data_IF_440686776876
#
_entry.id   IF_440686776876
#
_cell.length_a   1.000
_cell.length_b   1.000
_cell.length_c   1.000
_cell.angle_alpha   90.00
_cell.angle_beta   90.00
_cell.angle_gamma   90.00
#
_symmetry.space_group_name_H-M   'P 1'
#
loop_
_entity.id
_entity.type
_entity.pdbx_description
1 polymer ?
#
# COMPACT_ATOMS: atom_id res chain seq x y z
N UNK A 1 -17.69 15.88 9.93
CA UNK A 1 -16.82 16.37 10.91
C UNK A 1 -17.61 17.77 11.41
N UNK A 2 -16.84 17.89 12.97
CA UNK A 2 -17.55 19.45 13.66
C UNK A 2 -15.92 20.47 13.24
N UNK A 3 -16.55 21.84 13.41
CA UNK A 3 -15.77 23.26 12.82
C UNK A 3 -14.77 23.17 14.32
N UNK A 4 -15.31 22.70 15.43
CA UNK A 4 -14.88 22.56 16.44
C UNK A 4 -13.56 21.50 16.57
N UNK A 5 -13.77 20.81 16.12
CA UNK A 5 -12.59 19.84 15.55
C UNK A 5 -11.12 19.98 15.12
N UNK A 6 -11.51 20.72 13.83
CA UNK A 6 -11.16 21.49 12.87
C UNK A 6 -9.84 22.54 13.82
N UNK A 7 -10.58 23.70 14.50
CA UNK A 7 -10.21 24.85 15.14
C UNK A 7 -9.21 24.21 16.40
N UNK A 8 -9.41 23.11 17.42
CA UNK A 8 -8.38 21.99 17.60
C UNK A 8 -7.21 21.53 17.11
N UNK A 9 -7.22 21.12 16.16
CA UNK A 9 -6.09 20.48 15.35
C UNK A 9 -6.75 20.24 14.15
N UNK A 10 -5.72 21.49 13.11
CA UNK A 10 -6.60 21.49 11.80
C UNK A 10 -5.85 20.47 11.24
N UNK A 11 -4.52 20.20 11.50
CA UNK A 11 -2.93 18.74 10.81
C UNK A 11 -3.75 17.76 10.92
N UNK A 12 -4.35 17.04 11.89
CA UNK A 12 -4.65 16.18 12.34
C UNK A 12 -6.38 15.98 11.50
N UNK A 13 -7.05 16.94 11.43
CA UNK A 13 -8.83 16.84 10.64
C UNK A 13 -8.38 16.98 8.98
N UNK A 14 -7.59 17.56 8.62
CA UNK A 14 -6.81 17.37 7.05
C UNK A 14 -6.09 15.80 7.07
N UNK A 15 -5.60 15.56 7.62
CA UNK A 15 -4.67 14.34 7.44
C UNK A 15 -5.91 13.44 7.23
N UNK A 16 -6.99 13.09 8.02
CA UNK A 16 -8.29 12.08 7.99
C UNK A 16 -8.94 12.68 7.00
N UNK A 17 -9.42 13.96 6.82
CA UNK A 17 -10.02 14.36 5.52
C UNK A 17 -9.38 14.05 4.04
N UNK A 18 -8.17 14.01 3.91
CA UNK A 18 -7.30 13.19 2.53
C UNK A 18 -6.78 12.19 2.44
N UNK A 19 -6.92 11.23 3.55
CA UNK A 19 -6.61 9.90 3.64
C UNK A 19 -7.99 8.68 3.75
N UNK A 20 -8.42 8.18 5.10
CA UNK A 20 -9.35 7.52 5.26
C UNK A 20 -10.63 8.14 4.79
N UNK A 21 -11.15 9.25 4.87
CA UNK A 21 -12.28 10.09 4.40
C UNK A 21 -12.28 9.38 2.91
N UNK A 22 -11.03 10.57 2.06
CA UNK A 22 -10.85 10.20 0.48
C UNK A 22 -11.11 9.14 0.37
N UNK A 23 -10.63 7.93 1.10
CA UNK A 23 -10.79 6.41 -0.05
C UNK A 23 -12.47 5.91 0.52
N UNK A 24 -12.82 6.27 1.96
CA UNK A 24 -13.85 5.61 2.19
C UNK A 24 -14.95 6.16 1.43
N UNK A 25 -14.92 7.14 0.67
CA UNK A 25 -16.27 8.28 -0.05
C UNK A 25 -15.46 8.06 -1.64
N UNK A 26 -14.69 7.18 -1.94
CA UNK A 26 -14.48 6.91 -2.97
C UNK A 26 -13.82 8.16 -3.98
N UNK A 27 -13.28 9.26 -3.46
CA UNK A 27 -12.82 10.41 -4.26
C UNK A 27 -11.80 10.32 -4.95
N UNK A 28 -10.85 9.61 -4.44
CA UNK A 28 -9.42 8.89 -5.33
C UNK A 28 -9.80 8.29 -6.24
N UNK A 29 -11.14 7.98 -6.90
CA UNK A 29 -10.90 6.90 -8.39
C UNK A 29 -11.47 8.24 -9.42
N UNK A 30 -11.38 9.65 -9.11
CA UNK A 30 -11.49 10.81 -9.57
C UNK A 30 -10.45 11.60 -9.69
N UNK A 31 -9.47 11.71 -10.74
CA UNK A 31 -8.09 12.08 -11.51
C UNK A 31 -8.46 13.13 -11.01
N UNK A 32 -9.78 13.93 -11.43
CA UNK A 32 -9.87 15.33 -11.13
C UNK A 32 -9.53 16.22 -9.55
N UNK A 33 -10.37 14.72 -8.74
CA UNK A 33 -10.50 15.41 -7.43
C UNK A 33 -9.08 15.24 -6.51
N UNK A 34 -8.41 14.35 -6.87
CA UNK A 34 -6.96 14.12 -6.86
C UNK A 34 -6.19 14.99 -6.67
N UNK A 35 -6.62 16.16 -8.15
CA UNK A 35 -5.91 16.91 -8.40
C UNK A 35 -6.19 18.19 -7.35
N UNK A 36 -7.41 18.65 -8.08
CA UNK A 36 -8.23 20.03 -7.15
C UNK A 36 -8.67 20.31 -5.60
N UNK A 37 -8.48 18.83 -5.23
CA UNK A 37 -8.67 19.19 -3.26
C UNK A 37 -8.02 19.51 -2.57
N UNK A 38 -6.50 18.80 -3.00
CA UNK A 38 -5.42 18.80 -2.22
C UNK A 38 -5.04 20.67 -2.28
N UNK A 39 -5.30 20.76 -4.01
CA UNK A 39 -4.64 22.59 -4.07
C UNK A 39 -5.88 23.58 -3.13
N UNK A 40 -7.39 23.08 -3.32
CA UNK A 40 -8.18 24.24 -3.06
C UNK A 40 -7.98 23.97 -1.29
N UNK A 41 -7.07 23.14 -0.65
CA UNK A 41 -7.08 23.06 0.46
C UNK A 41 -5.93 23.81 1.24
N UNK A 42 -4.55 23.49 -0.02
CA UNK A 42 -3.80 24.59 0.32
C UNK A 42 -4.10 25.97 0.28
N UNK A 43 -4.97 26.93 -0.91
CA UNK A 43 -5.11 27.78 -0.57
C UNK A 43 -5.88 28.26 0.82
N UNK A 44 -6.99 27.55 1.31
CA UNK A 44 -7.45 27.59 2.64
C UNK A 44 -6.48 28.06 4.02
N UNK A 45 -5.63 26.87 4.19
CA UNK A 45 -4.58 27.08 5.04
C UNK A 45 -3.65 28.10 4.59
N UNK A 46 -3.42 28.67 3.46
CA UNK A 46 -2.31 29.60 3.30
C UNK A 46 -3.07 30.77 3.81
N UNK A 47 -4.39 31.05 3.25
CA UNK A 47 -5.43 32.10 3.74
C UNK A 47 -5.08 32.14 5.70
N UNK A 48 -5.72 31.10 5.79
CA UNK A 48 -5.75 31.25 7.72
C UNK A 48 -4.28 31.39 8.38
N UNK A 49 -3.57 31.08 7.64
CA UNK A 49 -1.97 31.74 8.09
C UNK A 49 -1.65 33.21 7.50
N UNK A 50 -1.91 33.54 6.59
CA UNK A 50 -1.25 34.85 6.26
C UNK A 50 -2.08 35.79 6.76
N UNK A 51 -3.43 35.52 7.20
CA UNK A 51 -4.48 36.90 8.16
C UNK A 51 -4.85 36.42 9.24
N UNK A 52 -3.73 35.52 9.81
CA UNK A 52 -3.73 34.99 11.69
C UNK A 52 -4.68 34.27 12.39
N UNK A 53 -5.81 34.39 11.43
CA UNK A 53 -6.99 33.99 12.07
C UNK A 53 -7.30 32.79 12.60
N UNK A 54 -6.06 32.40 13.10
CA UNK A 54 -6.06 30.77 14.33
C UNK A 54 -4.43 30.85 14.85
N UNK A 55 -4.06 32.31 15.19
CA UNK A 55 -2.72 32.31 15.73
C UNK A 55 -2.07 31.40 16.29
N UNK A 56 -2.84 30.96 17.44
CA UNK A 56 -2.84 30.30 18.70
C UNK A 56 -2.07 28.36 17.70
N UNK A 57 -2.54 28.46 16.39
CA UNK A 57 -2.80 27.37 15.45
C UNK A 57 -1.30 26.75 14.73
N UNK A 58 -0.87 28.13 14.12
CA UNK A 58 0.31 28.28 13.62
C UNK A 58 1.03 26.82 12.86
N UNK A 59 1.48 26.15 13.98
CA UNK A 59 2.35 24.66 13.71
C UNK A 59 1.12 23.58 13.38
N UNK A 60 0.50 23.95 13.73
CA UNK A 60 -1.09 22.66 12.83
C UNK A 60 -1.13 22.68 11.89
N UNK A 61 -1.21 24.34 11.37
CA UNK A 61 -1.48 25.30 9.86
C UNK A 61 -0.59 24.41 9.01
N UNK A 62 0.84 24.62 9.54
CA UNK A 62 1.99 24.67 8.84
C UNK A 62 2.01 22.63 8.65
N UNK A 63 2.20 22.22 9.23
CA UNK A 63 1.53 20.61 9.87
C UNK A 63 0.87 20.29 8.37
N UNK A 64 -0.03 20.89 8.45
CA UNK A 64 -1.42 20.64 7.33
C UNK A 64 -1.23 20.87 6.01
N UNK A 65 0.17 21.71 5.56
CA UNK A 65 0.80 22.56 4.23
C UNK A 65 1.27 20.90 3.93
N UNK A 66 2.14 20.89 4.63
CA UNK A 66 3.30 19.63 4.74
C UNK A 66 2.14 18.14 4.46
N UNK A 67 1.41 18.01 4.65
CA UNK A 67 -0.15 17.39 4.89
C UNK A 67 -0.07 17.07 3.51
N UNK A 68 -0.81 18.41 3.05
CA UNK A 68 -1.71 18.97 1.49
C UNK A 68 -0.58 18.69 0.50
N UNK A 69 0.80 18.97 0.58
CA UNK A 69 2.02 19.28 -0.37
C UNK A 69 2.06 17.31 -0.49
N UNK A 70 2.24 16.43 0.28
CA UNK A 70 2.63 14.94 0.08
C UNK A 70 1.66 15.22 -0.57
N UNK A 71 0.31 15.04 -0.52
CA UNK A 71 -1.11 14.77 -0.60
C UNK A 71 -1.18 14.90 -2.12
N UNK A 72 -0.89 16.42 -3.03
CA UNK A 72 -0.92 16.46 -4.01
C UNK A 72 -0.28 15.87 -4.87
N UNK A 73 0.75 15.32 -4.44
CA UNK A 73 2.20 14.67 -5.10
C UNK A 73 1.53 13.32 -5.04
N UNK A 74 0.51 12.33 -4.61
CA UNK A 74 0.42 11.22 -4.12
C UNK A 74 -0.82 10.70 -4.89
N UNK A 75 -1.95 11.34 -4.68
CA UNK A 75 -3.13 11.11 -4.63
C UNK A 75 -3.14 11.43 -6.44
N UNK A 76 -2.43 11.90 -7.37
CA UNK A 76 -2.01 12.11 -8.46
C UNK A 76 -1.77 10.66 -9.03
N UNK A 77 -0.91 9.67 -8.05
CA UNK A 77 -0.27 8.85 -8.49
C UNK A 77 -1.43 7.42 -8.54
N UNK A 78 -2.67 7.47 -7.73
CA UNK A 78 -3.42 6.45 -7.42
C UNK A 78 -3.88 6.06 -8.78
N UNK A 79 -4.43 7.06 -9.91
CA UNK A 79 -4.88 6.05 -10.62
C UNK A 79 -4.26 5.48 -11.75
N UNK A 80 -2.53 5.83 -11.84
CA UNK A 80 -1.64 5.55 -12.08
C UNK A 80 -1.22 3.94 -12.03
N UNK A 81 -0.78 3.74 -10.65
CA UNK A 81 -0.33 2.95 -10.20
C UNK A 81 -1.74 1.78 -10.25
N UNK A 82 -3.14 2.01 -10.10
CA UNK A 82 -4.20 1.46 -9.95
C UNK A 82 -3.89 0.73 -11.72
N UNK A 83 -3.37 1.62 -12.43
CA UNK A 83 -3.45 0.96 -14.42
C UNK A 83 -1.89 0.13 -14.35
N UNK A 84 -1.05 0.61 -13.22
CA UNK A 84 0.26 0.20 -13.53
C UNK A 84 0.72 -1.09 -12.83
N UNK A 85 0.07 -1.89 -12.05
CA UNK A 85 0.12 -2.53 -10.90
C UNK A 85 -1.15 -4.04 -11.03
N UNK A 86 -0.81 -5.02 -11.59
CA UNK A 86 0.55 -5.34 -11.68
C UNK A 86 0.54 -5.24 -13.31
N UNK A 87 2.54 -5.09 -13.33
CA UNK A 87 2.72 -4.74 -15.04
C UNK A 87 2.62 -6.10 -15.46
N UNK A 88 3.39 -5.93 -16.50
CA UNK A 88 3.73 -6.74 -17.68
C UNK A 88 4.61 -8.39 -16.81
N UNK A 89 5.43 -8.06 -15.75
CA UNK A 89 6.13 -8.87 -15.59
C UNK A 89 5.71 -9.47 -14.30
N UNK A 90 5.02 -9.23 -13.77
CA UNK A 90 3.93 -9.59 -12.80
C UNK A 90 2.94 -10.69 -13.03
N UNK A 91 2.26 -10.20 -14.01
CA UNK A 91 1.02 -10.31 -14.90
C UNK A 91 1.87 -11.85 -15.56
N UNK A 92 2.55 -11.91 -16.17
CA UNK A 92 3.93 -13.16 -16.91
C UNK A 92 3.87 -14.30 -15.54
N UNK A 93 4.34 -13.52 -14.22
CA UNK A 93 4.61 -14.47 -13.18
C UNK A 93 2.97 -15.30 -12.45
N UNK A 94 2.36 -14.31 -12.72
CA UNK A 94 1.24 -14.73 -11.96
C UNK A 94 0.18 -15.64 -13.32
N UNK A 95 0.52 -15.59 -14.62
CA UNK A 95 -0.38 -16.65 -15.50
C UNK A 95 1.05 -17.86 -15.59
N UNK A 96 2.24 -17.84 -15.43
CA UNK A 96 2.78 -19.26 -15.24
C UNK A 96 2.98 -19.64 -14.28
N UNK A 97 2.56 -19.17 -12.93
CA UNK A 97 2.07 -19.65 -11.50
C UNK A 97 0.44 -19.76 -10.79
N UNK A 98 -0.35 -19.64 -12.19
CA UNK A 98 -1.73 -20.29 -11.63
C UNK A 98 -1.52 -21.67 -12.25
N UNK A 99 -2.86 -21.85 -11.46
CA UNK A 99 -3.23 -23.67 -11.11
C UNK A 99 -4.04 -24.43 -12.61
N UNK A 100 -3.83 -23.66 -13.52
CA UNK A 100 -4.87 -23.76 -14.64
C UNK A 100 -5.07 -25.22 -15.29
N UNK A 101 -4.21 -26.06 -14.45
CA UNK A 101 -4.32 -27.70 -14.92
C UNK A 101 -5.16 -27.97 -14.17
N UNK A 102 -6.43 -26.67 -13.22
CA UNK A 102 -6.78 -27.75 -11.72
C UNK A 102 -8.49 -26.85 -11.86
N UNK A 103 -8.40 -26.53 -13.38
CA UNK A 103 -10.19 -25.47 -13.94
C UNK A 103 -11.04 -26.59 -13.61
N UNK A 104 -11.81 -26.98 -13.10
CA UNK A 104 -12.88 -27.22 -12.23
C UNK A 104 -13.56 -28.15 -11.35
N UNK A 105 -13.10 -27.79 -9.91
CA UNK A 105 -13.81 -27.82 -8.78
C UNK A 105 -14.72 -26.67 -8.52
N UNK A 106 -15.98 -26.82 -8.14
CA UNK A 106 -17.17 -26.19 -7.80
C UNK A 106 -16.66 -25.16 -6.57
N UNK A 107 -15.73 -24.16 -6.32
CA UNK A 107 -15.90 -23.47 -5.02
C UNK A 107 -17.39 -22.33 -4.87
N UNK A 108 -18.30 -22.99 -4.86
CA UNK A 108 -19.78 -22.31 -5.47
C UNK A 108 -19.90 -21.60 -3.91
N UNK A 109 -20.17 -20.30 -4.41
CA UNK A 109 -19.89 -19.65 -3.02
C UNK A 109 -21.74 -19.76 -2.43
N UNK A 110 -21.79 -20.62 -1.54
CA UNK A 110 -22.58 -20.92 -0.57
C UNK A 110 -23.49 -19.73 -0.30
N UNK A 111 -24.07 -18.68 -0.34
CA UNK A 111 -24.54 -17.67 0.54
C UNK A 111 -25.56 -18.26 1.40
N UNK A 112 -25.24 -17.96 2.87
CA UNK A 112 -25.49 -18.45 3.81
C UNK A 112 -27.38 -18.38 4.23
N UNK A 113 -27.61 -18.94 3.36
CA UNK A 113 -29.13 -18.66 4.00
C UNK A 113 -29.93 -18.49 4.69
N UNK A 114 -30.42 -17.95 5.73
CA UNK A 114 -30.70 -17.82 6.93
C UNK A 114 -31.97 -18.44 7.18
N UNK A 115 -32.09 -19.95 7.35
CA UNK A 115 -33.04 -21.27 7.86
C UNK A 115 -33.69 -20.65 8.83
N UNK A 116 -34.40 -19.56 8.94
CA UNK A 116 -35.39 -19.50 10.54
C UNK A 116 -35.46 -20.28 10.74
N UNK A 117 -35.51 -21.31 11.76
CA UNK A 117 -36.14 -22.47 12.35
C UNK A 117 -37.35 -22.36 13.19
N UNK A 118 -38.23 -21.97 12.87
CA UNK A 118 -39.52 -22.08 13.43
C UNK A 118 -39.81 -22.81 14.19
N UNK A 119 -39.37 -23.08 15.74
CA UNK A 119 -39.08 -23.82 16.86
C UNK A 119 -41.00 -24.16 17.58
N UNK A 120 -41.17 -25.43 17.13
CA UNK A 120 -42.57 -25.70 17.42
C UNK A 120 -41.99 -26.43 18.72
N UNK A 121 -43.16 -25.59 19.97
CA UNK A 121 -42.92 -26.94 21.14
C UNK A 121 -43.63 -28.19 21.15
N UNK A 122 -42.81 -29.20 21.06
CA UNK A 122 -43.80 -30.50 21.92
C UNK A 122 -42.77 -31.09 22.87
N UNK A 123 -42.97 -31.95 23.83
CA UNK A 123 -42.40 -32.00 24.57
C UNK A 123 -42.62 -33.80 25.20
N UNK A 124 -41.16 -34.34 25.50
CA UNK A 124 -41.12 -35.56 26.09
C UNK A 124 -40.17 -36.00 27.25
N UNK A 125 -40.35 -36.48 28.53
CA UNK A 125 -38.89 -36.46 28.90
C UNK A 125 -38.25 -38.11 28.80
N UNK A 126 -37.37 -38.24 29.33
CA UNK A 126 -36.62 -39.23 30.16
C UNK A 126 -35.35 -39.43 30.25
N UNK A 127 -34.51 -39.11 31.24
CA UNK A 127 -33.62 -40.47 32.05
C UNK A 127 -32.37 -40.30 31.42
N UNK A 128 -31.18 -39.57 32.68
CA UNK A 128 -30.14 -39.97 32.91
C UNK A 128 -29.48 -41.79 33.25
N UNK A 129 -28.26 -42.21 33.11
CA UNK A 129 -27.69 -41.52 33.93
C UNK A 129 -26.42 -42.27 33.38
N UNK A 130 -25.12 -41.76 33.77
CA UNK A 130 -23.47 -42.31 34.08
C UNK A 130 -23.49 -42.60 33.46
N UNK A 131 -22.04 -43.29 33.10
CA UNK A 131 -20.25 -42.18 33.62
C UNK A 131 -19.59 -42.31 32.56
N UNK A 132 -17.83 -42.52 33.09
CA UNK A 132 -17.47 -42.18 34.23
C UNK A 132 -16.23 -41.79 33.84
N UNK A 133 -14.49 -41.51 34.57
CA UNK A 133 -13.33 -41.21 34.44
C UNK A 133 -12.17 -42.08 33.47
N UNK A 134 -11.54 -41.20 32.79
CA UNK A 134 -10.26 -41.51 32.63
C UNK A 134 -9.27 -40.74 32.65
N UNK A 135 -7.97 -40.23 33.99
CA UNK A 135 -7.18 -39.80 33.62
C UNK A 135 -6.10 -40.02 33.19
N UNK A 136 -5.01 -39.14 32.13
CA UNK A 136 -3.77 -39.41 32.02
C UNK A 136 -2.79 -38.07 31.71
N UNK A 137 -2.38 -37.84 32.86
CA UNK A 137 -1.37 -37.04 32.53
C UNK A 137 0.30 -37.58 32.55
N UNK A 138 1.05 -36.44 31.42
CA UNK A 138 1.85 -37.10 31.19
C UNK A 138 2.99 -35.92 31.23
N UNK A 139 3.90 -35.47 32.39
CA UNK A 139 4.66 -34.28 32.65
C UNK A 139 5.49 -34.21 32.31
N UNK A 140 6.22 -34.33 30.82
CA UNK A 140 7.43 -34.45 30.55
C UNK A 140 8.55 -33.30 30.91
N UNK A 141 9.32 -33.41 31.75
CA UNK A 141 9.87 -32.18 32.25
C UNK A 141 11.85 -31.99 31.95
N UNK A 142 12.13 -31.20 30.93
CA UNK A 142 13.49 -31.40 30.90
C UNK A 142 13.74 -30.00 30.38
N UNK A 143 14.16 -29.13 31.59
CA UNK A 143 15.49 -28.88 31.92
C UNK A 143 16.37 -28.08 30.23
N UNK A 144 15.72 -26.34 31.13
CA UNK A 144 16.64 -25.43 30.10
C UNK A 144 18.02 -25.98 30.77
N UNK A 145 19.29 -25.44 30.47
CA UNK A 145 20.48 -25.19 30.68
C UNK A 145 21.33 -23.47 30.33
N UNK A 146 20.96 -22.60 31.01
CA UNK A 146 21.36 -21.73 31.09
C UNK A 146 23.25 -21.36 31.00
N UNK A 147 23.63 -20.40 30.03
CA UNK A 147 24.69 -20.91 30.14
C UNK A 147 25.22 -18.82 29.98
N UNK A 148 26.06 -18.61 31.24
CA UNK A 148 26.26 -17.23 31.13
C UNK A 148 27.52 -17.01 30.22
N UNK A 149 27.60 -16.10 29.88
CA UNK A 149 28.90 -15.91 28.96
C UNK A 149 29.38 -14.39 29.36
N UNK A 150 30.05 -14.43 30.37
CA UNK A 150 30.71 -13.07 31.23
C UNK A 150 31.42 -11.91 30.21
N UNK A 151 31.33 -10.83 30.51
CA UNK A 151 31.51 -9.55 30.22
C UNK A 151 33.35 -9.38 30.04
N UNK A 152 33.47 -8.59 28.54
CA UNK A 152 35.36 -8.21 28.73
C UNK A 152 34.87 -6.98 28.20
N UNK A 153 35.44 -5.81 28.71
CA UNK A 153 35.41 -4.77 28.16
C UNK A 153 36.65 -4.23 27.36
N UNK A 154 36.34 -4.31 26.31
CA UNK A 154 37.03 -3.98 24.88
C UNK A 154 37.19 -2.35 24.51
N UNK A 155 38.18 -1.05 25.05
CA UNK A 155 37.97 -0.33 25.22
C UNK A 155 38.53 -0.08 23.39
N UNK A 156 37.95 0.56 22.66
CA UNK A 156 38.28 1.13 21.60
C UNK A 156 37.74 2.06 20.98
N UNK A 157 38.72 3.89 21.35
CA UNK A 157 38.06 4.40 20.77
C UNK A 157 38.36 5.09 19.17
N UNK A 158 37.91 5.38 18.18
CA UNK A 158 37.51 5.81 16.71
C UNK A 158 36.75 6.85 16.86
N UNK A 159 37.75 8.00 16.39
CA UNK A 159 37.62 9.49 16.39
C UNK A 159 36.32 9.84 15.14
N UNK A 160 35.24 10.17 15.55
CA UNK A 160 34.28 10.83 14.38
C UNK A 160 35.36 11.95 13.60
N UNK A 161 34.97 11.70 12.78
CA UNK A 161 35.57 12.11 11.65
C UNK A 161 34.73 13.38 11.26
N UNK A 162 34.46 14.64 11.52
CA UNK A 162 34.01 15.55 10.77
C UNK A 162 33.94 16.05 9.41
N UNK A 163 33.45 15.57 8.15
CA UNK A 163 33.43 16.23 7.10
C UNK A 163 33.11 17.64 6.81
N UNK A 164 34.22 18.41 7.20
CA UNK A 164 33.50 19.82 6.59
C UNK A 164 33.37 20.18 5.50
N UNK A 165 32.25 20.42 4.71
CA UNK A 165 32.19 20.58 3.22
C UNK A 165 31.52 22.08 3.07
N UNK A 166 33.82 22.37 2.78
CA UNK A 166 33.62 23.53 2.45
C UNK A 166 33.70 24.29 1.24
N UNK A 167 32.06 24.47 0.87
CA UNK A 167 32.18 25.14 -0.76
C UNK A 167 31.82 26.60 -1.10
N UNK A 168 33.13 26.88 -1.22
CA UNK A 168 33.45 28.68 -1.48
C UNK A 168 32.35 28.96 -2.71
N UNK A 169 31.32 29.95 -2.19
CA UNK A 169 30.84 30.44 -3.75
C UNK A 169 30.93 32.18 -3.62
N UNK A 170 32.34 32.34 -4.20
CA UNK A 170 32.29 34.00 -4.06
C UNK A 170 31.51 34.44 -5.53
N UNK A 171 30.33 34.86 -5.35
CA UNK A 171 29.40 35.66 -6.81
C UNK A 171 28.29 36.82 -6.39
N UNK A 172 29.18 38.07 -6.21
CA UNK A 172 28.82 39.14 -6.17
C UNK A 172 28.02 39.44 -7.87
N UNK A 173 26.92 40.08 -8.25
CA UNK A 173 26.49 40.92 -8.72
C UNK A 173 25.20 41.81 -7.67
N UNK A 174 25.26 43.18 -8.16
CA UNK A 174 24.32 44.18 -7.83
C UNK A 174 23.42 43.84 -8.91
N UNK A 175 22.52 44.40 -8.40
CA UNK A 175 20.95 44.30 -9.77
C UNK A 175 19.88 44.53 -9.13
N UNK A 176 19.26 45.99 -8.59
CA UNK A 176 18.29 46.44 -7.99
C UNK A 176 17.47 47.26 -8.96
N UNK A 177 16.59 47.12 -9.58
CA UNK A 177 15.49 47.51 -9.90
C UNK A 177 13.93 47.62 -9.62
N UNK A 178 13.87 49.08 -8.92
CA UNK A 178 12.41 49.69 -8.59
C UNK A 178 10.96 48.67 -8.89
N UNK A 179 10.44 48.98 -7.42
CA UNK A 179 9.12 48.46 -7.43
C UNK A 179 8.06 49.32 -8.78
N UNK A 180 7.32 48.65 -9.46
CA UNK A 180 6.17 49.30 -9.88
C UNK A 180 4.73 48.68 -10.68
N UNK A 181 3.63 48.71 -9.65
CA UNK A 181 2.47 47.84 -9.93
C UNK A 181 1.45 48.22 -9.12
N UNK A 182 0.92 49.17 -8.73
CA UNK A 182 -0.26 50.10 -9.73
C UNK A 182 -1.18 48.99 -10.25
N UNK A 183 -2.15 48.86 -8.90
CA UNK A 183 -3.22 47.81 -9.00
C UNK A 183 -4.44 49.11 -8.86
N UNK A 184 -5.92 49.00 -9.80
CA UNK A 184 -6.75 49.50 -9.70
C UNK A 184 -7.49 50.45 -8.65
N UNK A 185 -7.10 51.88 -9.00
CA UNK A 185 -7.99 52.59 -8.84
C UNK A 185 -9.31 52.68 -9.85
N UNK A 186 -9.93 52.02 -9.83
CA UNK A 186 -11.42 52.49 -10.12
C UNK A 186 -12.55 53.14 -9.19
N UNK A 187 -12.94 53.76 -10.15
CA UNK A 187 -14.13 55.04 -9.52
C UNK A 187 -15.16 54.77 -8.78
N UNK A 188 -15.18 55.65 -7.44
CA UNK A 188 -16.76 55.24 -6.82
C UNK A 188 -18.04 55.89 -7.47
N UNK A 189 -19.19 55.07 -7.96
CA UNK A 189 -20.19 55.91 -8.39
C UNK A 189 -21.40 55.42 -7.19
N UNK A 190 -22.10 56.31 -7.04
CA UNK A 190 -23.06 56.53 -5.67
C UNK A 190 -24.34 56.23 -5.46
N UNK A 191 -25.24 55.53 -5.01
CA UNK A 191 -26.59 54.97 -4.75
C UNK A 191 -26.68 54.93 -3.30
N UNK A 192 -27.58 56.07 -2.39
CA UNK A 192 -28.12 55.61 -1.50
C UNK A 192 -29.12 54.65 -0.81
N UNK A 193 -28.99 53.27 -0.76
CA UNK A 193 -30.15 52.44 -0.41
C UNK A 193 -30.35 52.40 1.13
N UNK A 194 -31.88 52.95 1.23
CA UNK A 194 -32.45 52.43 2.67
C UNK A 194 -31.97 51.66 3.63
N UNK A 195 -31.57 51.86 4.60
CA UNK A 195 -31.65 50.88 5.91
C UNK A 195 -32.84 50.86 6.19
N UNK A 196 -33.75 50.44 5.94
CA UNK A 196 -35.45 50.03 6.32
C UNK A 196 -35.31 48.87 7.31
N UNK A 197 -35.93 48.95 8.26
CA UNK A 197 -36.81 47.71 9.77
C UNK A 197 -37.18 46.53 8.58
N UNK A 198 -37.64 45.83 9.77
CA UNK A 198 -38.50 44.33 9.26
C UNK A 198 -37.30 43.18 8.23
N UNK A 199 -38.07 42.16 8.21
CA UNK A 199 -38.74 41.04 9.06
C UNK A 199 -38.20 39.76 8.94
N UNK A 200 -38.90 38.86 10.64
CA UNK A 200 -38.30 37.82 10.68
C UNK A 200 -39.26 36.66 9.82
N UNK A 201 -38.02 35.97 8.79
CA UNK A 201 -38.14 35.15 8.13
C UNK A 201 -37.34 33.83 8.52
N UNK A 202 -38.40 33.01 8.61
CA UNK A 202 -37.73 31.59 8.74
C UNK A 202 -37.10 31.04 8.04
N UNK A 203 -35.97 30.38 8.60
CA UNK A 203 -34.98 29.36 7.95
C UNK A 203 -35.66 27.79 7.90
N UNK A 204 -36.42 28.23 6.60
CA UNK A 204 -37.34 26.57 6.06
C UNK A 204 -37.82 26.82 5.07
N UNK A 205 -36.98 27.62 3.70
CA UNK A 205 -38.18 26.91 2.25
C UNK A 205 -37.00 26.35 1.50
N UNK A 206 -37.44 25.84 0.42
CA UNK A 206 -36.60 25.30 -0.49
C UNK A 206 -35.92 25.98 -2.01
N UNK A 207 -34.81 25.99 -1.77
CA UNK A 207 -33.70 26.13 -2.97
C UNK A 207 -32.84 25.19 -2.74
N UNK A 208 -32.85 24.66 -4.42
CA UNK A 208 -31.35 23.58 -4.17
C UNK A 208 -30.20 24.53 -3.99
N UNK A 209 -29.59 24.48 -2.47
CA UNK A 209 -27.80 24.61 -2.44
C UNK A 209 -27.08 24.08 -2.77
N UNK A 210 -26.37 23.81 -4.23
CA UNK A 210 -25.35 22.90 -4.55
C UNK A 210 -24.19 22.83 -3.38
N UNK A 211 -24.51 22.08 -2.49
CA UNK A 211 -23.20 22.06 -1.23
C UNK A 211 -22.29 21.20 -1.85
N UNK A 212 -20.72 22.09 -1.06
CA UNK A 212 -19.62 21.55 -1.98
C UNK A 212 -18.75 20.28 -1.41
N UNK A 213 -20.12 19.32 -1.96
CA UNK A 213 -19.74 17.84 -1.81
C UNK A 213 -20.86 17.46 -3.08
N UNK A 214 -21.63 18.12 -3.57
CA UNK A 214 -22.39 17.98 -5.16
C UNK A 214 -21.63 17.32 -5.88
N UNK A 215 -21.21 16.13 -6.52
CA UNK A 215 -20.52 15.62 -7.34
C UNK A 215 -21.49 16.39 -9.16
N UNK A 216 -21.13 17.49 -9.38
CA UNK A 216 -21.75 17.75 -10.64
C UNK A 216 -21.46 16.94 -11.91
N UNK A 217 -22.43 16.33 -12.15
CA UNK A 217 -22.94 15.46 -12.79
C UNK A 217 -23.47 15.89 -13.61
N UNK A 218 -23.11 17.12 -14.38
CA UNK A 218 -23.51 17.32 -15.79
C UNK A 218 -22.48 16.95 -16.67
N UNK A 219 -22.60 15.49 -17.31
CA UNK A 219 -21.82 15.15 -18.92
C UNK A 219 -22.30 16.69 -19.52
N UNK A 220 -21.35 17.20 -19.96
CA UNK A 220 -21.14 17.80 -21.38
C UNK A 220 -20.59 16.26 -22.19
N UNK A 221 -21.91 16.08 -22.96
CA UNK A 221 -21.76 14.88 -23.41
C UNK A 221 -21.13 14.79 -24.83
N UNK A 222 -19.71 14.71 -24.42
CA UNK A 222 -18.12 14.43 -25.25
C UNK A 222 -17.40 13.87 -24.82
N UNK A 223 -17.55 12.96 -23.45
CA UNK A 223 -17.14 11.70 -23.32
C UNK A 223 -16.52 10.94 -24.19
N UNK A 224 -14.74 11.22 -25.19
CA UNK A 224 -14.88 10.34 -25.84
C UNK A 224 -14.76 8.98 -25.28
N UNK A 225 -15.16 8.32 -24.39
CA UNK A 225 -15.19 6.95 -23.88
C UNK A 225 -15.98 5.93 -24.46
N UNK A 226 -17.26 6.17 -25.05
CA UNK A 226 -17.99 5.92 -26.66
C UNK A 226 -17.20 4.94 -27.20
N UNK A 227 -17.50 3.63 -27.44
CA UNK A 227 -16.66 3.43 -29.13
C UNK A 227 -15.35 3.09 -29.33
N UNK A 228 -14.51 3.14 -28.39
CA UNK A 228 -13.17 2.42 -28.42
C UNK A 228 -12.97 1.27 -29.02
N UNK A 229 -13.26 1.15 -30.42
CA UNK A 229 -13.07 -0.14 -30.77
C UNK A 229 -11.79 -0.30 -30.87
N UNK A 230 -11.55 -1.07 -29.63
CA UNK A 230 -10.01 -1.81 -29.18
C UNK A 230 -9.66 -2.60 -30.94
N UNK A 231 -9.14 -2.38 -31.22
CA UNK A 231 -8.69 -3.19 -33.10
C UNK A 231 -8.13 -4.22 -32.74
N UNK A 232 -8.28 -5.67 -32.47
CA UNK A 232 -7.33 -6.44 -31.92
C UNK A 232 -7.01 -6.56 -30.55
N UNK A 233 -7.21 -7.84 -29.79
CA UNK A 233 -6.96 -7.75 -28.27
C UNK A 233 -5.58 -6.99 -28.03
N UNK A 234 -4.84 -6.52 -27.19
CA UNK A 234 -3.25 -6.32 -26.98
C UNK A 234 -2.29 -7.65 -26.46
N UNK A 235 -1.51 -7.31 -26.79
CA UNK A 235 -0.18 -8.90 -26.73
C UNK A 235 -0.44 -9.14 -25.56
N UNK A 236 -0.49 -10.56 -25.29
CA UNK A 236 -0.16 -11.25 -24.18
C UNK A 236 1.11 -10.50 -23.41
N UNK A 237 1.13 -10.38 -21.72
CA UNK A 237 2.12 -10.23 -21.06
C UNK A 237 3.50 -10.66 -21.23
N UNK A 238 3.65 -11.68 -21.45
CA UNK A 238 4.49 -12.62 -21.88
C UNK A 238 5.31 -12.28 -22.81
N UNK A 239 5.34 -11.54 -23.79
CA UNK A 239 5.41 -10.59 -25.21
C UNK A 239 6.34 -9.54 -24.98
N UNK A 240 6.18 -9.25 -23.40
CA UNK A 240 7.16 -7.95 -23.17
C UNK A 240 8.34 -8.38 -22.29
N UNK A 241 8.43 -9.62 -22.00
CA UNK A 241 9.35 -10.63 -21.13
C UNK A 241 10.21 -11.09 -22.01
N UNK A 242 11.91 -10.77 -21.81
CA UNK A 242 12.71 -11.81 -22.40
C UNK A 242 12.88 -13.50 -22.25
N UNK A 243 12.87 -14.06 -23.54
CA UNK A 243 11.55 -15.37 -23.42
C UNK A 243 13.24 -16.36 -22.81
N UNK A 244 14.37 -15.90 -22.41
CA UNK A 244 14.83 -16.71 -21.26
C UNK A 244 14.73 -16.40 -20.25
N UNK A 245 13.98 -15.57 -19.76
CA UNK A 245 13.25 -15.23 -17.97
C UNK A 245 11.87 -16.32 -18.30
N UNK A 246 11.06 -16.20 -19.14
CA UNK A 246 9.89 -16.63 -19.20
C UNK A 246 10.40 -18.33 -19.31
N UNK A 247 10.98 -18.83 -19.98
CA UNK A 247 11.54 -20.17 -20.27
C UNK A 247 11.55 -21.02 -19.11
N UNK A 248 12.56 -20.18 -18.37
CA UNK A 248 13.45 -20.00 -17.47
C UNK A 248 13.13 -20.55 -15.87
N UNK A 249 11.84 -19.15 -15.35
CA UNK A 249 11.00 -19.25 -14.25
C UNK A 249 9.95 -20.41 -14.24
N UNK A 250 9.55 -20.82 -14.96
CA UNK A 250 8.81 -22.61 -14.77
C UNK A 250 10.17 -23.20 -14.20
N UNK A 251 11.12 -23.41 -14.60
CA UNK A 251 11.87 -24.74 -14.41
C UNK A 251 12.40 -24.12 -12.89
N UNK A 252 13.10 -23.39 -12.67
CA UNK A 252 14.30 -23.08 -11.05
C UNK A 252 13.14 -22.53 -10.40
N UNK A 253 11.83 -22.06 -10.62
CA UNK A 253 10.53 -21.56 -9.39
C UNK A 253 9.39 -22.44 -9.40
N UNK A 254 8.78 -22.26 -8.18
CA UNK A 254 7.27 -22.28 -8.20
C UNK A 254 6.41 -21.07 -7.42
N UNK A 255 5.06 -21.58 -7.03
CA UNK A 255 4.78 -20.68 -6.28
C UNK A 255 4.99 -20.84 -4.78
N UNK A 256 5.24 -19.95 -4.24
CA UNK A 256 5.47 -20.73 -2.57
C UNK A 256 4.43 -19.91 -1.74
N UNK A 257 4.49 -19.19 -0.65
CA UNK A 257 3.83 -18.67 0.27
C UNK A 257 3.01 -17.63 -0.64
N UNK A 258 1.59 -17.51 -0.36
CA UNK A 258 0.33 -16.92 -1.09
C UNK A 258 -0.27 -16.14 0.24
N UNK A 259 -0.13 -14.63 0.15
CA UNK A 259 -1.36 -13.78 1.32
C UNK A 259 -1.48 -12.84 0.89
N UNK A 260 -2.59 -12.04 0.89
CA UNK A 260 -3.55 -11.47 1.02
C UNK A 260 -3.16 -10.28 2.30
N UNK A 261 -2.24 -8.82 1.89
CA UNK A 261 -2.12 -8.29 2.72
C UNK A 261 -2.10 -6.41 2.58
N UNK A 262 -1.81 -5.61 3.67
CA UNK A 262 -1.38 -4.48 3.12
C UNK A 262 -0.07 -4.37 3.78
N UNK A 263 0.81 -3.68 2.57
CA UNK A 263 2.14 -3.54 2.85
C UNK A 263 2.66 -1.75 2.52
N UNK A 264 4.09 -1.40 3.06
CA UNK A 264 4.28 -0.04 3.08
C UNK A 264 5.95 -0.43 2.20
N UNK A 265 5.55 0.25 1.37
CA UNK A 265 7.16 0.81 0.20
C UNK A 265 7.93 1.42 1.01
N UNK A 266 8.73 0.53 1.54
CA UNK A 266 10.14 0.86 2.26
C UNK A 266 11.50 1.61 1.42
N UNK A 267 11.54 0.70 0.31
CA UNK A 267 12.81 0.99 -0.26
C UNK A 267 12.36 1.15 -2.20
N UNK A 268 12.97 1.89 -2.66
CA UNK A 268 12.82 0.87 -4.02
C UNK A 268 14.32 1.35 -4.78
N UNK A 269 15.01 0.35 -4.78
CA UNK A 269 16.69 0.31 -5.51
C UNK A 269 16.38 0.35 -7.01
N UNK A 270 16.92 0.70 -7.82
CA UNK A 270 17.80 0.53 -9.21
C UNK A 270 18.04 -0.34 -9.65
N UNK A 271 18.10 -1.20 -11.32
CA UNK A 271 18.38 -2.29 -11.20
C UNK A 271 20.12 -2.15 -11.34
N UNK A 272 20.70 -3.66 -10.96
CA UNK A 272 22.18 -4.00 -10.55
C UNK A 272 22.94 -3.09 -12.25
N UNK A 273 23.64 -2.54 -12.36
CA UNK A 273 24.47 -1.90 -13.29
C UNK A 273 25.41 -3.10 -13.67
N UNK A 274 25.39 -4.60 -13.40
CA UNK A 274 26.17 -5.63 -13.45
C UNK A 274 27.17 -5.95 -15.23
N UNK A 275 27.99 -5.23 -15.36
CA UNK A 275 28.95 -5.81 -16.78
C UNK A 275 28.87 -6.94 -17.32
N UNK A 276 28.81 -7.76 -16.41
CA UNK A 276 28.59 -9.50 -16.62
C UNK A 276 27.59 -9.74 -17.57
N UNK A 277 27.20 -9.37 -18.81
CA UNK A 277 26.05 -9.79 -19.97
C UNK A 277 26.27 -11.41 -19.92
N UNK A 278 25.17 -12.04 -19.93
CA UNK A 278 24.72 -13.30 -19.28
C UNK A 278 24.35 -14.03 -20.90
N UNK A 279 25.31 -15.02 -21.33
CA UNK A 279 24.63 -15.78 -22.86
C UNK A 279 23.46 -16.11 -22.54
N UNK A 280 22.06 -15.73 -23.54
CA UNK A 280 20.53 -15.81 -23.89
C UNK A 280 20.33 -17.22 -23.15
N UNK A 281 20.89 -18.76 -23.45
CA UNK A 281 20.53 -19.98 -23.75
C UNK A 281 20.92 -20.43 -22.19
N UNK A 282 21.78 -19.83 -21.92
CA UNK A 282 22.39 -20.65 -20.78
C UNK A 282 22.04 -20.97 -19.08
N UNK A 283 20.86 -19.51 -18.70
CA UNK A 283 20.42 -19.53 -17.42
C UNK A 283 19.38 -21.20 -16.74
N UNK A 284 19.43 -21.86 -16.63
CA UNK A 284 19.44 -23.30 -15.84
C UNK A 284 19.63 -23.07 -14.56
N UNK A 285 20.28 -22.39 -13.17
CA UNK A 285 19.83 -22.21 -12.48
C UNK A 285 19.21 -20.90 -11.84
N UNK A 286 18.68 -21.29 -10.03
CA UNK A 286 18.02 -19.87 -9.81
C UNK A 286 18.15 -18.97 -9.47
N UNK A 287 19.44 -18.67 -8.85
CA UNK A 287 20.54 -17.58 -8.21
C UNK A 287 20.64 -17.03 -9.25
N UNK A 288 21.55 -17.51 -10.50
CA UNK A 288 21.68 -16.90 -11.76
C UNK A 288 20.29 -15.83 -12.43
N UNK A 289 19.09 -16.80 -12.65
CA UNK A 289 18.11 -16.25 -12.97
C UNK A 289 17.79 -14.95 -12.24
N UNK A 290 17.66 -15.04 -10.58
CA UNK A 290 17.49 -13.89 -9.75
C UNK A 290 18.15 -12.46 -9.74
N UNK A 291 19.54 -12.60 -10.20
CA UNK A 291 20.56 -11.68 -10.75
C UNK A 291 20.27 -11.02 -12.12
N UNK A 292 19.78 -11.97 -13.13
CA UNK A 292 18.88 -11.01 -14.01
C UNK A 292 17.95 -10.60 -13.95
N UNK A 293 16.71 -10.89 -13.03
CA UNK A 293 15.50 -10.03 -12.59
C UNK A 293 16.17 -8.57 -11.52
N UNK A 294 17.47 -8.90 -11.20
CA UNK A 294 18.09 -8.03 -10.09
C UNK A 294 18.58 -6.92 -11.21
N UNK A 295 19.23 -7.29 -12.39
CA UNK A 295 19.79 -6.38 -13.48
C UNK A 295 18.97 -6.18 -14.20
N UNK A 296 17.41 -6.40 -14.77
CA UNK A 296 16.57 -6.24 -15.45
C UNK A 296 15.54 -5.35 -14.73
N UNK A 297 15.29 -5.55 -13.70
CA UNK A 297 13.96 -4.48 -12.86
C UNK A 297 14.34 -4.14 -11.73
N UNK A 298 13.32 -2.79 -11.56
CA UNK A 298 13.34 -2.37 -10.00
C UNK A 298 13.17 -2.80 -9.20
N UNK A 299 14.13 -3.08 -7.99
CA UNK A 299 13.75 -4.11 -6.96
C UNK A 299 12.84 -2.64 -5.59
N UNK A 300 11.86 -3.49 -5.10
CA UNK A 300 10.99 -2.82 -4.31
C UNK A 300 10.75 -3.82 -2.87
N UNK A 301 10.92 -3.11 -1.65
CA UNK A 301 11.01 -3.48 -0.36
C UNK A 301 9.55 -3.09 -0.08
N UNK A 302 8.60 -4.26 0.42
CA UNK A 302 7.62 -3.86 1.27
C UNK A 302 7.34 -4.25 2.45
N UNK A 303 7.38 -3.97 3.47
CA UNK A 303 7.45 -4.07 4.98
C UNK A 303 6.25 -4.05 5.57
N UNK A 304 5.08 -4.94 6.12
CA UNK A 304 4.04 -4.78 7.01
C UNK A 304 3.47 -3.94 7.30
N UNK A 305 2.63 -3.44 6.61
CA UNK A 305 1.74 -1.96 7.07
C UNK A 305 0.64 -2.59 8.27
N UNK A 306 0.76 -2.66 9.52
CA UNK A 306 -0.26 -3.39 10.64
C UNK A 306 -1.10 -2.60 10.62
N UNK A 307 -2.48 -2.41 10.25
CA UNK A 307 -3.61 -1.84 10.50
C UNK A 307 -4.67 -2.66 12.04
N UNK A 308 -5.07 -2.06 12.32
CA UNK A 308 -6.54 -2.73 13.65
C UNK A 308 -7.17 -3.73 12.86
N UNK A 309 -7.68 -3.23 12.10
CA UNK A 309 -8.81 -4.04 11.28
C UNK A 309 -8.43 -5.08 10.02
N UNK A 310 -7.22 -4.62 9.37
CA UNK A 310 -6.49 -5.51 8.26
C UNK A 310 -5.52 -6.49 8.80
N UNK A 311 -5.84 -7.35 9.17
CA UNK A 311 -4.86 -8.81 9.22
C UNK A 311 -4.64 -9.43 8.07
N UNK A 312 -3.38 -9.64 7.79
CA UNK A 312 -3.12 -10.09 6.30
C UNK A 312 -3.39 -11.73 6.67
N UNK A 313 -4.02 -11.94 5.79
CA UNK A 313 -4.57 -13.86 5.45
C UNK A 313 -3.78 -14.01 4.44
N UNK A 314 -3.54 -15.43 4.94
CA UNK A 314 -2.77 -16.34 3.93
C UNK A 314 -4.16 -17.17 3.17
N UNK A 315 -3.62 -17.34 1.88
CA UNK A 315 -4.67 -18.02 0.86
C UNK A 315 -4.85 -19.33 0.96
N UNK A 316 -5.62 -19.97 1.01
CA UNK A 316 -5.40 -21.66 0.74
C UNK A 316 -4.91 -22.21 -0.64
N UNK A 317 -4.89 -21.37 -1.54
CA UNK A 317 -3.75 -21.66 -2.54
C UNK A 317 -2.19 -21.85 -2.35
N UNK A 318 -2.01 -21.61 -1.43
CA UNK A 318 -0.28 -20.97 -0.51
C UNK A 318 0.40 -22.31 -0.90
N UNK A 319 1.31 -22.68 -0.56
CA UNK A 319 2.11 -23.81 -0.25
C UNK A 319 3.39 -23.85 0.12
N UNK A 320 3.40 -22.72 0.27
CA UNK A 320 4.87 -22.28 1.57
C UNK A 320 4.88 -22.20 3.15
N UNK A 321 6.14 -22.53 4.00
CA UNK A 321 5.78 -23.03 5.09
C UNK A 321 5.69 -20.97 5.78
N UNK A 322 4.33 -21.17 6.87
CA UNK A 322 4.33 -20.05 7.24
C UNK A 322 3.83 -20.11 8.70
N UNK A 323 4.31 -19.21 9.51
CA UNK A 323 3.82 -19.04 11.13
C UNK A 323 2.87 -18.45 11.34
N UNK A 324 2.08 -18.74 12.02
CA UNK A 324 0.68 -17.86 12.21
C UNK A 324 0.69 -17.75 13.86
N UNK A 325 1.49 -16.25 14.49
CA UNK A 325 1.77 -16.40 15.43
C UNK A 325 0.46 -16.25 16.69
N UNK A 326 -0.81 -15.89 15.91
CA UNK A 326 -1.94 -15.97 17.29
C UNK A 326 -1.94 -17.01 17.71
N UNK A 327 -1.77 -18.60 17.33
CA UNK A 327 -1.96 -20.02 18.19
C UNK A 327 -0.18 -20.30 18.10
N UNK A 328 0.61 -20.07 17.86
CA UNK A 328 1.70 -20.96 17.67
C UNK A 328 2.02 -22.08 16.41
N UNK A 329 0.30 -22.11 15.86
CA UNK A 329 0.73 -23.14 15.19
C UNK A 329 1.60 -22.80 14.02
N UNK A 330 2.30 -23.41 13.33
CA UNK A 330 3.14 -23.57 12.22
C UNK A 330 2.06 -24.70 11.49
N UNK A 331 1.38 -24.07 9.88
CA UNK A 331 0.96 -25.04 8.99
C UNK A 331 1.86 -25.73 8.42
N UNK A 332 1.55 -26.78 8.68
CA UNK A 332 2.55 -28.57 8.24
C UNK A 332 2.25 -28.54 6.82
N UNK A 333 2.23 -27.78 5.87
CA UNK A 333 2.42 -27.29 4.39
C UNK A 333 3.78 -27.41 4.08
N UNK A 334 4.93 -28.65 4.48
CA UNK A 334 5.82 -28.77 4.89
C UNK A 334 7.27 -28.88 3.71
N UNK A 335 7.31 -27.66 2.80
CA UNK A 335 7.89 -27.58 1.93
C UNK A 335 9.74 -27.57 2.36
N UNK A 336 10.74 -28.69 1.89
CA UNK A 336 12.03 -28.25 1.66
C UNK A 336 12.53 -28.06 3.19
N UNK A 337 13.20 -27.43 3.20
CA UNK A 337 14.41 -26.85 4.07
C UNK A 337 13.44 -24.79 4.52
N UNK A 338 12.69 -24.50 3.98
CA UNK A 338 12.27 -23.53 3.78
C UNK A 338 12.03 -22.90 4.73
N UNK A 339 12.98 -21.67 5.59
CA UNK A 339 12.89 -21.15 6.56
C UNK A 339 11.42 -20.45 6.81
N UNK A 340 10.38 -21.01 7.83
CA UNK A 340 8.72 -20.55 7.69
C UNK A 340 9.23 -18.80 7.83
N UNK A 341 7.76 -18.14 6.63
CA UNK A 341 7.68 -16.71 6.66
C UNK A 341 6.46 -16.20 7.68
N UNK A 342 6.92 -14.95 8.02
CA UNK A 342 5.88 -14.36 9.04
C UNK A 342 5.14 -13.23 8.25
N UNK A 343 4.26 -13.17 8.04
CA UNK A 343 3.53 -11.97 7.02
C UNK A 343 3.46 -10.76 8.31
N UNK A 344 3.46 -10.84 9.53
CA UNK A 344 3.53 -9.65 10.54
C UNK A 344 4.84 -9.16 10.86
N UNK A 345 5.64 -9.68 10.22
CA UNK A 345 7.34 -8.83 10.43
C UNK A 345 7.76 -8.70 9.14
N UNK A 346 8.01 -9.96 8.34
CA UNK A 346 8.71 -10.16 7.36
C UNK A 346 8.71 -9.50 6.12
N UNK A 347 9.82 -8.14 5.73
CA UNK A 347 9.86 -7.44 5.18
C UNK A 347 9.42 -8.62 3.70
N UNK A 348 8.84 -8.18 2.27
CA UNK A 348 8.59 -8.55 0.90
C UNK A 348 9.55 -8.13 -0.04
N UNK A 349 10.57 -8.74 -1.11
CA UNK A 349 10.64 -7.83 -2.00
C UNK A 349 10.03 -8.22 -3.62
N UNK A 350 9.66 -7.39 -3.74
CA UNK A 350 9.28 -7.95 -5.68
C UNK A 350 9.72 -6.73 -6.46
N UNK A 351 9.85 -7.35 -7.58
CA UNK A 351 10.29 -7.15 -8.60
C UNK A 351 9.32 -5.70 -9.82
N UNK A 352 9.53 -4.77 -9.93
CA UNK A 352 8.99 -3.81 -11.00
C UNK A 352 9.45 -3.58 -12.65
N UNK A 353 8.61 -2.57 -13.24
CA UNK A 353 8.78 -2.49 -14.50
C UNK A 353 9.51 -1.14 -14.36
N UNK A 354 10.37 -0.21 -15.43
CA UNK A 354 11.12 1.20 -15.25
C UNK A 354 9.65 1.76 -15.38
N UNK A 355 8.34 1.68 -15.80
CA UNK A 355 7.23 2.58 -15.87
C UNK A 355 6.37 2.49 -14.97
N UNK A 356 5.96 1.54 -14.39
CA UNK A 356 5.37 1.20 -13.03
C UNK A 356 6.30 1.49 -11.35
N UNK A 357 7.56 1.85 -12.02
CA UNK A 357 8.46 2.54 -10.24
C UNK A 357 7.82 3.89 -10.53
N UNK A 358 7.77 4.37 -11.93
CA UNK A 358 7.93 6.08 -11.75
C UNK A 358 6.36 6.30 -10.87
N UNK A 359 5.37 5.82 -10.48
CA UNK A 359 4.32 5.87 -9.91
C UNK A 359 4.67 5.57 -8.85
N UNK A 360 5.23 4.66 -8.01
CA UNK A 360 5.54 4.53 -6.74
C UNK A 360 5.92 5.18 -6.13
N UNK A 361 6.25 5.47 -4.39
CA UNK A 361 6.73 6.68 -3.51
C UNK A 361 6.87 5.42 -2.03
N UNK A 362 8.20 5.79 -1.57
CA UNK A 362 8.51 5.65 -0.53
C UNK A 362 7.47 5.76 0.79
N UNK A 363 7.05 4.86 1.55
CA UNK A 363 5.86 5.53 2.66
C UNK A 363 4.59 5.32 1.83
N UNK A 364 4.26 5.26 0.73
CA UNK A 364 3.01 5.10 0.21
C UNK A 364 2.66 3.21 0.53
N UNK A 365 0.89 3.26 0.81
CA UNK A 365 1.09 1.54 1.09
C UNK A 365 0.44 1.46 -0.11
N UNK A 366 0.43 -0.43 -0.17
CA UNK A 366 -0.36 -1.48 -1.31
C UNK A 366 -1.19 -2.07 -0.28
N UNK A 367 -2.21 -2.62 -0.97
CA UNK A 367 -2.78 -3.48 -0.10
C UNK A 367 -3.38 -4.29 -1.56
N UNK A 368 -3.33 -5.71 -1.61
CA UNK A 368 -3.10 -6.52 -2.44
C UNK A 368 -3.04 -8.05 -2.04
N UNK A 369 -3.01 -9.31 -3.20
CA UNK A 369 -2.57 -10.26 -3.26
C UNK A 369 -0.66 -10.20 -3.91
N UNK A 370 -0.10 -11.09 -2.68
CA UNK A 370 1.51 -11.29 -2.72
C UNK A 370 1.61 -12.57 -3.17
N UNK A 371 2.49 -13.45 -4.12
CA UNK A 371 2.74 -14.50 -4.05
C UNK A 371 4.68 -14.59 -4.10
N UNK A 372 4.82 -15.71 -3.50
CA UNK A 372 6.26 -16.22 -3.25
C UNK A 372 6.62 -16.64 -4.87
N UNK A 373 8.06 -16.22 -5.01
CA UNK A 373 8.98 -16.79 -6.05
C UNK A 373 9.76 -17.71 -5.41
N UNK A 374 9.28 -19.36 -5.00
CA UNK A 374 10.07 -19.98 -3.96
C UNK A 374 10.80 -20.79 -5.04
N UNK A 375 12.15 -20.69 -4.90
CA UNK A 375 13.06 -21.70 -6.03
C UNK A 375 12.33 -23.66 -5.83
N UNK A 376 13.01 -24.30 -6.64
CA UNK A 376 12.49 -25.14 -6.74
C UNK A 376 13.38 -26.23 -6.00
N UNK A 377 14.48 -25.79 -5.98
CA UNK A 377 16.09 -26.33 -5.50
C UNK A 377 15.06 -26.41 -3.67
N UNK A 378 14.90 -25.25 -3.04
CA UNK A 378 15.06 -24.58 -1.66
C UNK A 378 13.51 -25.93 -1.53
N UNK A 379 12.70 -26.54 -2.24
CA UNK A 379 11.54 -27.73 -2.00
C UNK A 379 12.42 -28.93 -1.66
N UNK A 380 13.48 -29.33 -2.22
CA UNK A 380 14.19 -30.83 -2.59
C UNK A 380 14.52 -30.59 -1.06
N UNK A 381 14.31 -32.04 0.02
CA UNK A 381 15.33 -31.86 1.34
C UNK A 381 16.18 -32.66 1.54
N UNK A 382 17.50 -32.83 0.44
CA UNK A 382 18.32 -33.26 0.13
C UNK A 382 19.58 -32.25 0.70
N UNK A 383 19.64 -32.14 2.44
CA UNK A 383 21.04 -32.52 2.81
C UNK A 383 21.64 -30.87 2.62
N UNK A 384 21.34 -29.75 2.30
CA UNK A 384 22.03 -28.25 2.65
C UNK A 384 20.97 -27.74 3.09
N UNK A 385 22.06 -27.11 4.59
CA UNK A 385 21.40 -26.08 5.25
C UNK A 385 21.32 -24.41 4.44
N UNK A 386 20.04 -23.80 3.92
CA UNK A 386 19.79 -22.93 3.40
C UNK A 386 20.62 -21.31 4.25
N UNK A 387 21.44 -20.96 3.14
CA UNK A 387 22.05 -19.64 4.02
C UNK A 387 20.89 -18.96 4.97
N UNK A 388 21.03 -18.75 6.22
CA UNK A 388 20.16 -17.92 6.76
C UNK A 388 20.67 -16.35 6.19
N UNK A 389 19.99 -15.29 5.91
CA UNK A 389 19.60 -14.14 5.33
C UNK A 389 19.40 -14.12 4.01
N UNK A 390 19.20 -15.13 3.08
CA UNK A 390 18.60 -14.92 1.78
C UNK A 390 17.92 -14.49 1.80
N UNK A 391 17.29 -13.43 0.96
CA UNK A 391 16.61 -12.62 0.44
C UNK A 391 15.31 -13.33 -0.45
N UNK A 392 14.01 -12.89 -0.85
CA UNK A 392 12.81 -13.51 -0.72
C UNK A 392 12.51 -12.82 -1.79
N UNK A 393 12.18 -13.14 -3.17
CA UNK A 393 11.65 -12.65 -3.55
C UNK A 393 10.27 -13.06 -4.15
N UNK A 394 9.07 -12.01 -4.71
CA UNK A 394 8.04 -12.39 -4.63
C UNK A 394 7.00 -11.12 -5.55
N UNK A 395 6.03 -11.49 -6.31
CA UNK A 395 5.57 -11.18 -7.31
C UNK A 395 3.96 -10.81 -6.75
N UNK A 396 3.36 -9.30 -7.41
CA UNK A 396 2.17 -8.94 -7.11
C UNK A 396 0.93 -9.69 -7.91
N UNK A 397 0.21 -10.14 -7.47
CA UNK A 397 -0.84 -10.64 -8.26
C UNK A 397 -1.94 -9.44 -8.61
N UNK A 398 -2.63 -9.37 -7.49
CA UNK A 398 -3.54 -8.55 -7.70
C UNK A 398 -2.81 -7.03 -6.70
N UNK A 399 -3.34 -5.81 -7.07
CA UNK A 399 -3.31 -4.29 -6.13
C UNK A 399 -5.05 -4.13 -6.02
N UNK A 400 -5.46 -4.37 -4.76
CA UNK A 400 -6.99 -3.96 -4.63
C UNK A 400 -6.87 -2.70 -3.47
N UNK A 401 -5.70 -1.71 -3.20
CA UNK A 401 -6.39 -0.89 -2.41
C UNK A 401 -4.90 -0.20 -2.09
N UNK A 402 -4.78 1.04 -2.22
CA UNK A 402 -4.10 2.05 -2.20
C UNK A 402 -3.96 2.88 -0.85
N UNK A 403 -3.11 3.38 -0.63
CA UNK A 403 -3.11 4.35 0.69
C UNK A 403 -1.67 5.60 0.34
N UNK A 404 -2.20 6.49 1.13
CA UNK A 404 -0.52 7.71 0.86
C UNK A 404 -0.24 7.34 1.91
N UNK A 405 0.83 7.89 2.10
CA UNK A 405 1.67 7.70 3.22
C UNK A 405 1.75 8.57 4.30
N UNK A 406 0.46 9.45 4.43
CA UNK A 406 0.02 10.54 5.50
C UNK A 406 -1.20 9.69 6.19
N UNK A 407 -1.63 8.02 5.57
CA UNK A 407 -2.84 7.62 5.98
C UNK A 407 -3.00 7.44 7.40
N UNK A 408 -4.23 7.70 7.64
CA UNK A 408 -4.31 7.72 9.11
C UNK A 408 -5.94 6.99 9.40
N UNK A 409 -5.80 6.37 10.28
CA UNK A 409 -6.88 5.79 11.00
C UNK A 409 -7.88 6.54 11.60
N UNK A 410 -9.25 6.14 12.03
CA UNK A 410 -10.00 7.10 12.55
C UNK A 410 -10.36 6.55 14.39
#
# INVERSE_FOLDING_TARGET
>A
MKLSTFVQNPAQVIQIYLSSYFIEKGLHYSKYNCDIIPKLLYFYVKFLLVNKILSEKTDNLDRALSIIEMAQTELALFSVIGQSCPDHFNQTCKELFSDSGMLAENDSMESPHETMNIVTEESSVSKLPKSENVTSKKKKKRKSKAKNLTLAPGGGSASHAVVESNVATSGQLSGSPRASSSWGTGSAESQPASWTVAESGGWGSSSQSMGWGAVIDNPVVNDGWGDFKISSPPPPPSSFIPTHITNSLPKTHVRGVVEHSLRRIKAISPPNESSVKLEEDTIVDAVALEEELKRSYWTVVLEPWLMKEETPRILSSSKGNVVLQATGSVNDLYVGNVMPYNCLSDDITVFVEAETRKSLKVGMGLGGTWAQLLRVSDCIKEGKEVSVGETRHWYIMDVLRILPSYYMIV
#
